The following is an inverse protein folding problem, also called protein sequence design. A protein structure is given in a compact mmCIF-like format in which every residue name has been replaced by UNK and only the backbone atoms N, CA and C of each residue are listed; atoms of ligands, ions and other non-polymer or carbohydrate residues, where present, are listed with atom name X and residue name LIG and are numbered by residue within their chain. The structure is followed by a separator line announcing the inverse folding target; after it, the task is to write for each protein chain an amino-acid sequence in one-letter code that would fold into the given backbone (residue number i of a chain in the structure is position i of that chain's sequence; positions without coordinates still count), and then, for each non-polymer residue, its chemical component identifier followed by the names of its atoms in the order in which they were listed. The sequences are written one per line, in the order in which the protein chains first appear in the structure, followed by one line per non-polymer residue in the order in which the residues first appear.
data_IF_403419156827
#
_entry.id   IF_403419156827
#
_cell.length_a   1.000
_cell.length_b   1.000
_cell.length_c   1.000
_cell.angle_alpha   90.00
_cell.angle_beta   90.00
_cell.angle_gamma   90.00
#
_symmetry.space_group_name_H-M   'P 1'
#
loop_
_entity.id
_entity.type
_entity.pdbx_description
1 polymer ?
#
# COMPACT_ATOMS: atom_id res chain seq x y z
N UNK A 1 2.84 7.89 -5.28
CA UNK A 1 1.79 6.89 -4.90
C UNK A 1 0.43 7.63 -5.38
N UNK A 2 -0.35 7.49 -5.27
CA UNK A 2 -2.25 7.93 -5.40
C UNK A 2 -2.60 7.45 -4.40
N UNK A 3 -3.79 7.67 -4.06
CA UNK A 3 -4.89 7.37 -3.31
C UNK A 3 -6.15 7.74 -3.85
N UNK A 4 -7.49 6.94 -3.52
CA UNK A 4 -7.91 7.10 -4.59
C UNK A 4 -9.45 6.20 -3.23
N UNK A 5 -10.24 7.17 -2.66
CA UNK A 5 -11.49 6.85 -1.28
C UNK A 5 -12.45 5.96 -2.05
N UNK A 6 -12.93 4.82 -2.37
CA UNK A 6 -13.55 3.81 -3.10
C UNK A 6 -14.78 4.62 -2.05
N UNK A 7 -14.57 3.95 -0.71
CA UNK A 7 -16.12 4.75 0.45
C UNK A 7 -15.06 4.87 1.66
N UNK A 8 -16.07 4.83 2.83
CA UNK A 8 -15.58 4.90 4.18
C UNK A 8 -14.45 4.27 4.11
N UNK A 9 -14.32 2.66 4.37
CA UNK A 9 -14.08 1.71 4.64
C UNK A 9 -13.14 1.05 3.37
N UNK A 10 -13.08 1.60 2.36
CA UNK A 10 -12.51 1.24 1.39
C UNK A 10 -11.42 2.29 0.60
N UNK A 11 -10.51 1.93 0.67
CA UNK A 11 -9.20 3.20 -0.11
C UNK A 11 -8.63 2.17 -1.41
N UNK A 12 -8.41 2.64 -2.86
CA UNK A 12 -7.70 2.13 -3.48
C UNK A 12 -5.99 2.50 -3.47
N UNK A 13 -4.71 1.65 -3.52
CA UNK A 13 -3.65 2.37 -3.34
C UNK A 13 -2.65 2.47 -4.90
N UNK A 14 -2.68 3.20 -5.62
CA UNK A 14 -1.56 3.10 -7.01
C UNK A 14 -0.38 3.31 -6.58
N UNK A 15 0.33 2.66 -6.99
CA UNK A 15 2.14 2.61 -6.44
C UNK A 15 2.85 2.61 -8.10
N UNK A 16 3.11 2.92 -8.53
CA UNK A 16 4.20 2.58 -9.55
C UNK A 16 5.58 2.47 -9.50
N UNK A 17 6.30 1.82 -10.23
CA UNK A 17 7.83 1.02 -10.00
C UNK A 17 8.91 1.98 -9.27
N UNK A 18 8.52 3.38 -9.37
CA UNK A 18 9.29 4.48 -9.04
C UNK A 18 8.90 4.73 -7.73
N UNK A 19 7.60 4.63 -7.48
CA UNK A 19 7.22 4.75 -5.64
C UNK A 19 7.98 3.37 -4.91
N UNK A 20 7.80 2.31 -5.50
CA UNK A 20 8.10 1.24 -5.07
C UNK A 20 9.91 1.59 -4.78
N UNK A 21 10.62 1.84 -6.04
CA UNK A 21 12.32 2.07 -5.88
C UNK A 21 12.61 2.74 -4.88
N UNK A 22 11.57 4.35 -4.73
CA UNK A 22 11.71 5.37 -4.12
C UNK A 22 12.17 4.75 -2.26
N UNK A 23 11.01 3.67 -2.04
CA UNK A 23 11.54 2.78 -0.85
C UNK A 23 12.24 2.02 -0.53
N UNK A 24 13.31 2.02 -1.81
CA UNK A 24 14.65 0.75 -1.17
C UNK A 24 13.53 -0.61 -2.00
N UNK A 25 12.83 -1.15 -2.39
CA UNK A 25 12.44 -2.58 -3.15
C UNK A 25 12.77 -1.88 -3.94
N UNK A 26 12.80 -3.22 -4.89
CA UNK A 26 12.55 -3.52 -6.37
C UNK A 26 11.82 -3.89 -6.81
N UNK A 27 10.69 -3.50 -7.75
CA UNK A 27 9.26 -3.56 -7.84
C UNK A 27 8.97 -5.03 -9.03
N UNK A 28 10.31 -5.81 -9.22
CA UNK A 28 9.87 -6.95 -9.97
C UNK A 28 10.11 -8.20 -8.98
N UNK A 29 10.50 -8.02 -7.87
CA UNK A 29 10.93 -8.95 -6.71
C UNK A 29 9.76 -8.78 -5.50
N UNK A 30 9.82 -7.42 -5.35
CA UNK A 30 9.09 -7.29 -3.62
C UNK A 30 7.73 -8.10 -3.62
N UNK A 31 7.09 -8.30 -4.79
CA UNK A 31 5.53 -9.12 -4.85
C UNK A 31 6.41 -10.54 -5.00
N UNK A 32 7.23 -11.18 -5.18
CA UNK A 32 7.72 -12.98 -5.20
C UNK A 32 7.98 -12.90 -3.40
N UNK A 33 8.28 -11.83 -2.48
CA UNK A 33 8.56 -12.40 -1.52
C UNK A 33 7.63 -11.63 -0.25
N UNK A 34 6.83 -12.57 0.09
CA UNK A 34 5.73 -12.08 1.15
C UNK A 34 6.12 -11.52 2.47
N UNK A 35 7.14 -11.38 2.67
CA UNK A 35 7.72 -10.81 3.93
C UNK A 35 7.87 -9.38 3.67
N UNK A 36 8.41 -9.17 2.01
CA UNK A 36 8.86 -8.15 2.05
C UNK A 36 7.71 -6.85 1.59
N UNK A 37 6.28 -7.72 0.68
CA UNK A 37 5.04 -7.10 0.04
C UNK A 37 4.27 -6.85 1.16
N UNK A 38 4.50 -7.61 2.21
CA UNK A 38 3.79 -7.04 3.85
C UNK A 38 4.50 -5.68 4.18
N UNK A 39 5.92 -5.89 4.55
CA UNK A 39 6.71 -4.68 4.72
C UNK A 39 6.04 -3.14 3.81
N UNK A 40 6.23 -3.29 2.37
CA UNK A 40 5.85 -2.38 1.43
C UNK A 40 4.54 -2.14 1.33
N UNK A 41 3.73 -3.26 2.13
CA UNK A 41 1.72 -2.87 1.99
C UNK A 41 1.45 -2.13 3.98
N UNK A 42 2.42 -2.44 4.48
CA UNK A 42 2.25 -1.09 5.70
C UNK A 42 2.87 -0.42 5.51
N UNK A 43 4.08 0.41 4.88
CA UNK A 43 4.58 1.61 4.47
C UNK A 43 4.13 2.13 3.68
N UNK A 44 3.10 1.82 2.56
CA UNK A 44 1.76 2.76 2.05
C UNK A 44 0.87 2.81 2.52
N UNK A 45 0.77 1.58 3.40
CA UNK A 45 -0.71 2.08 4.31
C UNK A 45 -0.98 3.00 5.56
N UNK A 46 0.65 3.15 6.08
CA UNK A 46 1.14 4.40 6.93
C UNK A 46 0.93 5.74 6.30
N UNK A 47 1.68 5.30 5.28
CA UNK A 47 1.53 7.32 4.39
C UNK A 47 0.26 7.48 4.18
N UNK A 48 -0.58 6.22 3.81
CA UNK A 48 -2.22 6.76 3.72
C UNK A 48 -2.62 7.20 4.32
N UNK A 49 -2.89 6.54 5.69
CA UNK A 49 -2.84 7.19 6.86
C UNK A 49 -3.21 8.49 6.83
N UNK A 50 -1.88 9.13 7.06
CA UNK A 50 -1.24 10.21 7.25
C UNK A 50 -1.72 11.06 6.37
N UNK A 51 -1.96 10.97 4.78
CA UNK A 51 -2.51 12.09 4.05
C UNK A 51 -4.09 12.13 4.54
N UNK A 52 -4.90 10.77 4.90
CA UNK A 52 -6.44 10.56 4.29
C UNK A 52 -6.89 10.38 5.57
N UNK A 53 -6.51 10.54 6.75
CA UNK A 53 -7.11 10.14 8.28
C UNK A 53 -7.74 8.92 7.85
N UNK A 54 -7.32 7.34 7.86
CA UNK A 54 -8.14 6.23 7.77
C UNK A 54 -8.75 6.31 9.08
N UNK A 55 -9.93 6.17 9.26
CA UNK A 55 -10.58 5.39 10.66
C UNK A 55 -10.92 3.89 10.53
N UNK A 56 -10.10 3.35 10.67
CA UNK A 56 -9.31 2.08 10.39
C UNK A 56 -10.01 1.02 11.91
N UNK A 57 -10.89 0.67 12.10
CA UNK A 57 -11.00 -0.18 13.84
C UNK A 57 -11.13 -1.73 12.62
N UNK A 58 -10.06 -2.52 13.31
CA UNK A 58 -10.64 -4.16 13.37
C UNK A 58 -9.47 -4.77 12.31
N UNK A 59 -9.64 -6.09 11.62
CA UNK A 59 -8.55 -6.67 10.31
C UNK A 59 -8.67 -6.09 9.33
N UNK A 60 -7.72 -5.77 8.50
CA UNK A 60 -7.72 -5.16 7.55
C UNK A 60 -7.34 -6.40 6.23
N UNK A 61 -7.72 -6.29 5.17
CA UNK A 61 -7.70 -7.04 4.43
C UNK A 61 -6.97 -6.51 2.87
N UNK A 62 -5.77 -6.66 2.33
CA UNK A 62 -5.02 -6.08 1.59
C UNK A 62 -5.23 -7.39 0.14
N UNK A 63 -5.65 -6.41 -1.15
CA UNK A 63 -5.47 -7.38 -2.72
C UNK A 63 -5.08 -6.39 -3.25
N UNK A 64 -3.77 -7.33 -4.28
CA UNK A 64 -2.76 -7.12 -4.99
C UNK A 64 -3.15 -7.13 -6.38
N UNK A 65 -3.13 -6.53 -7.11
CA UNK A 65 -3.36 -6.53 -8.46
C UNK A 65 -2.28 -5.57 -9.16
N UNK A 66 -1.47 -6.92 -10.12
CA UNK A 66 -0.15 -6.56 -10.65
C UNK A 66 -0.66 -6.12 -12.31
#
# INVERSE_FOLDING_TARGET
MNIERINDNTIKLFLTNRDIEARGYDSNTVWLNPAKSDQLFMEVLQEADEREYLEAEGLMWAYVRT
#
